data_IF_876145700627
#
_entry.id   IF_876145700627
#
_cell.length_a   1.000
_cell.length_b   1.000
_cell.length_c   1.000
_cell.angle_alpha   90.00
_cell.angle_beta   90.00
_cell.angle_gamma   90.00
#
_symmetry.space_group_name_H-M   'P 1'
#
loop_
_entity.id
_entity.type
_entity.pdbx_description
1 polymer ?
#
# COMPACT_ATOMS: atom_id res chain seq x y z
N UNK A 1 7.89 0.65 26.14
CA UNK A 1 7.91 0.66 24.53
C UNK A 1 6.65 1.63 23.89
N UNK A 2 7.01 1.52 22.41
CA UNK A 2 5.68 2.27 21.82
C UNK A 2 4.68 1.40 21.21
N UNK A 3 3.41 1.37 21.14
CA UNK A 3 2.76 0.91 20.47
C UNK A 3 1.96 1.19 19.27
N UNK A 4 1.84 0.09 18.61
CA UNK A 4 1.08 0.78 16.99
C UNK A 4 -0.05 -0.63 16.96
N UNK A 5 -1.01 0.43 16.27
CA UNK A 5 -2.08 -0.75 15.80
C UNK A 5 -1.96 0.34 13.97
N UNK A 6 -2.08 -1.15 13.59
CA UNK A 6 -2.27 -1.09 11.81
C UNK A 6 -2.81 -2.07 11.48
N UNK A 7 -3.91 -1.36 10.90
CA UNK A 7 -5.52 -1.42 9.85
C UNK A 7 -4.77 -1.90 8.11
N UNK A 8 -4.93 -3.45 8.13
CA UNK A 8 -4.55 -3.92 7.13
C UNK A 8 -3.41 -4.26 6.74
N UNK A 9 -3.18 -4.90 8.16
CA UNK A 9 -1.66 -5.77 8.11
C UNK A 9 -1.38 -6.63 7.53
N UNK A 10 -2.74 -7.49 6.83
CA UNK A 10 -2.13 -8.78 5.75
C UNK A 10 -1.96 -8.24 4.66
N UNK A 11 -1.67 -6.66 4.03
CA UNK A 11 -1.61 -6.00 3.03
C UNK A 11 0.00 -6.21 2.78
N UNK A 12 0.15 -6.11 1.55
CA UNK A 12 2.03 -5.40 1.43
C UNK A 12 2.13 -4.76 2.13
N UNK A 13 1.82 -3.59 2.03
CA UNK A 13 2.51 -2.54 2.96
C UNK A 13 2.23 -2.89 4.35
N UNK A 14 0.83 -3.22 4.97
CA UNK A 14 0.96 -3.45 6.30
C UNK A 14 2.32 -4.60 6.73
N UNK A 15 2.19 -5.47 5.94
CA UNK A 15 3.12 -6.56 6.39
C UNK A 15 4.57 -6.29 6.58
N UNK A 16 5.07 -4.88 6.00
CA UNK A 16 6.35 -4.33 5.98
C UNK A 16 6.48 -3.75 7.03
N UNK A 17 5.78 -2.88 7.30
CA UNK A 17 5.57 -1.73 8.27
C UNK A 17 5.57 -2.61 9.63
N UNK A 18 4.91 -3.59 9.77
CA UNK A 18 4.94 -4.73 10.69
C UNK A 18 6.67 -5.21 10.75
N UNK A 19 7.07 -5.22 10.36
CA UNK A 19 8.64 -5.64 10.52
C UNK A 19 9.30 -4.96 10.46
N UNK A 20 9.12 -3.13 10.02
CA UNK A 20 9.84 -1.93 10.21
C UNK A 20 9.92 -1.93 12.02
N UNK A 21 8.56 -1.70 12.38
CA UNK A 21 8.60 -1.24 13.60
C UNK A 21 8.55 -2.36 14.45
N UNK A 22 8.73 -3.86 14.30
CA UNK A 22 9.34 -4.39 15.21
C UNK A 22 10.68 -4.42 15.24
N UNK A 23 11.61 -4.12 13.80
CA UNK A 23 12.67 -4.38 14.06
C UNK A 23 13.04 -2.70 15.08
N UNK A 24 12.20 -1.62 15.11
CA UNK A 24 12.48 -0.31 15.60
C UNK A 24 12.02 -0.76 17.32
N UNK A 25 11.70 -2.17 17.67
CA UNK A 25 11.59 -2.09 19.14
C UNK A 25 9.88 -1.62 19.48
N UNK A 26 8.98 -1.54 18.62
CA UNK A 26 7.59 -1.65 18.97
C UNK A 26 6.92 -2.89 19.27
N UNK A 27 5.68 -2.48 19.61
CA UNK A 27 4.91 -3.96 20.27
C UNK A 27 3.77 -3.16 19.22
N UNK A 28 3.70 -4.31 18.30
CA UNK A 28 2.45 -4.20 17.09
C UNK A 28 1.25 -4.72 17.17
N UNK A 29 -0.20 -4.27 17.12
CA UNK A 29 -1.23 -4.70 17.50
C UNK A 29 -1.61 -4.62 15.72
N UNK A 30 -2.03 -5.93 15.07
CA UNK A 30 -2.81 -5.56 14.03
C UNK A 30 -4.37 -6.03 13.68
N UNK A 31 -5.29 -5.31 13.05
CA UNK A 31 -6.23 -5.72 12.72
C UNK A 31 -6.54 -7.11 11.28
N UNK A 32 -7.32 -7.42 11.77
CA UNK A 32 -7.40 -8.75 10.91
C UNK A 32 -8.71 -9.08 10.38
N UNK A 33 -9.59 -9.05 9.52
CA UNK A 33 -10.69 -9.25 9.07
C UNK A 33 -11.10 -10.87 9.51
N UNK A 34 -12.47 -11.29 9.73
CA UNK A 34 -12.44 -12.62 10.13
C UNK A 34 -12.98 -13.34 8.71
N UNK A 35 -12.12 -14.14 8.38
CA UNK A 35 -12.12 -14.76 6.81
C UNK A 35 -12.21 -16.10 7.21
N UNK A 36 -13.09 -17.04 6.36
CA UNK A 36 -13.00 -18.86 6.56
C UNK A 36 -11.99 -19.23 6.00
N UNK A 37 -10.40 -18.26 5.31
CA UNK A 37 -9.60 -18.62 4.98
C UNK A 37 -8.41 -17.51 5.45
N UNK A 38 -7.38 -18.45 6.07
CA UNK A 38 -6.54 -17.98 6.58
C UNK A 38 -5.90 -16.96 5.66
N UNK A 39 -5.61 -15.34 5.61
CA UNK A 39 -4.89 -14.55 4.95
C UNK A 39 -3.69 -13.88 5.72
N UNK A 40 -2.87 -14.39 6.18
CA UNK A 40 -1.83 -13.79 7.29
C UNK A 40 -0.53 -14.23 7.03
N UNK A 41 -0.67 -14.75 5.55
CA UNK A 41 0.83 -15.50 4.83
C UNK A 41 1.93 -14.51 4.90
N UNK A 42 1.62 -13.40 4.34
CA UNK A 42 2.66 -11.89 4.40
C UNK A 42 2.91 -11.63 5.90
N UNK A 43 2.31 -12.40 6.85
CA UNK A 43 3.42 -11.94 8.19
C UNK A 43 3.69 -13.12 9.34
N UNK A 44 2.75 -14.72 9.06
CA UNK A 44 2.94 -15.59 9.65
C UNK A 44 4.56 -15.85 9.97
N UNK A 45 5.56 -15.17 9.46
CA UNK A 45 7.37 -15.10 9.76
C UNK A 45 7.26 -14.19 10.50
N UNK A 46 6.34 -13.68 10.94
CA UNK A 46 6.79 -12.54 12.22
C UNK A 46 5.57 -13.29 13.48
N UNK A 47 4.64 -14.05 13.47
CA UNK A 47 4.03 -14.41 14.98
C UNK A 47 4.91 -15.38 15.47
N UNK A 48 4.70 -14.92 16.48
CA UNK A 48 4.98 -16.09 17.73
C UNK A 48 4.09 -15.79 18.77
N UNK A 49 4.15 -17.06 19.84
CA UNK A 49 2.57 -17.30 20.19
C UNK A 49 2.57 -16.13 21.55
N UNK A 50 1.48 -15.48 21.33
CA UNK A 50 1.62 -14.33 22.48
C UNK A 50 2.01 -14.68 23.84
N UNK A 51 1.77 -16.16 24.67
CA UNK A 51 2.46 -16.75 25.67
C UNK A 51 4.15 -16.41 25.89
N UNK A 52 4.41 -16.23 24.68
CA UNK A 52 6.03 -16.31 24.78
C UNK A 52 6.54 -14.64 25.40
N UNK A 53 7.40 -14.70 25.95
CA UNK A 53 7.90 -13.62 27.08
C UNK A 53 8.61 -12.12 25.59
N UNK A 54 8.61 -12.56 24.49
CA UNK A 54 9.49 -11.65 23.50
C UNK A 54 8.41 -11.69 22.18
N UNK A 55 6.80 -11.85 22.24
CA UNK A 55 5.68 -11.65 21.60
C UNK A 55 6.02 -10.56 21.49
N UNK A 56 5.93 -9.62 20.15
CA UNK A 56 5.84 -7.95 20.30
C UNK A 56 4.95 -7.69 18.97
N UNK A 57 4.06 -9.03 18.62
CA UNK A 57 2.80 -9.02 17.55
C UNK A 57 1.97 -9.70 17.85
N UNK A 58 0.43 -8.77 17.81
CA UNK A 58 -0.44 -9.20 18.57
C UNK A 58 -1.69 -9.02 17.51
N UNK A 59 -2.61 -10.18 17.31
CA UNK A 59 -3.34 -10.07 15.94
C UNK A 59 -4.99 -9.66 16.86
N UNK A 60 -5.65 -8.89 16.22
CA UNK A 60 -6.83 -8.57 17.00
C UNK A 60 -8.20 -8.78 15.59
N UNK A 61 -9.39 -9.45 15.89
CA UNK A 61 -10.12 -9.28 14.80
C UNK A 61 -10.92 -8.12 15.14
N UNK A 62 -11.75 -7.29 13.76
CA UNK A 62 -12.15 -6.39 13.76
C UNK A 62 -12.16 -5.97 12.20
N UNK A 63 -13.33 -4.79 12.04
CA UNK A 63 -13.36 -4.32 10.94
C UNK A 63 -13.39 -2.93 10.75
N UNK A 64 -12.96 -1.92 9.76
CA UNK A 64 -13.47 -0.56 9.57
C UNK A 64 -15.24 -0.52 9.44
N UNK A 65 -15.92 -1.32 9.28
CA UNK A 65 -17.08 -1.31 9.44
C UNK A 65 -17.62 -0.81 10.95
N UNK A 66 -17.04 -1.40 11.95
CA UNK A 66 -17.40 -1.63 13.44
C UNK A 66 -17.18 -0.68 13.99
N UNK A 67 -17.71 0.38 14.05
CA UNK A 67 -16.77 1.17 14.59
C UNK A 67 -16.87 1.50 16.28
N UNK A 68 -17.75 0.38 17.04
CA UNK A 68 -17.75 0.39 18.51
C UNK A 68 -16.84 -0.58 19.03
N UNK A 69 -15.87 -1.79 17.80
CA UNK A 69 -14.89 -2.33 18.32
C UNK A 69 -14.02 -2.02 18.36
N UNK A 70 -13.97 -0.74 17.16
CA UNK A 70 -12.52 0.45 17.29
C UNK A 70 -12.30 1.03 18.34
N UNK A 71 -13.26 1.43 18.74
CA UNK A 71 -13.60 2.32 19.94
C UNK A 71 -12.79 1.27 21.71
N UNK A 72 -13.44 0.50 21.14
CA UNK A 72 -13.11 -0.80 22.64
C UNK A 72 -11.68 -1.13 22.21
N UNK A 73 -11.05 -1.50 20.88
CA UNK A 73 -9.72 -1.72 21.00
C UNK A 73 -8.99 -0.74 21.14
N UNK A 74 -9.02 0.40 20.53
CA UNK A 74 -8.02 1.36 21.24
C UNK A 74 -8.17 1.84 22.29
N UNK A 75 -8.87 1.74 23.21
CA UNK A 75 -9.23 1.82 24.67
C UNK A 75 -8.18 0.85 25.16
N UNK A 76 -8.20 -0.12 24.79
CA UNK A 76 -7.76 -1.06 25.17
C UNK A 76 -6.14 -1.39 25.28
N UNK A 77 -5.74 -1.07 23.99
CA UNK A 77 -3.99 -0.90 23.08
C UNK A 77 -3.68 0.13 23.76
N UNK A 78 -4.52 1.32 23.57
CA UNK A 78 -3.17 2.66 24.24
C UNK A 78 -2.67 2.97 23.36
N UNK A 79 -2.90 3.13 22.38
CA UNK A 79 -1.55 3.36 21.18
C UNK A 79 -1.34 4.40 21.06
N UNK A 80 0.53 4.62 20.61
CA UNK A 80 1.08 5.86 20.25
C UNK A 80 0.98 6.34 19.05
N UNK A 81 0.87 5.22 17.83
CA UNK A 81 0.74 4.90 16.95
C UNK A 81 -0.69 4.75 16.18
N UNK A 82 -1.30 5.14 15.08
CA UNK A 82 -2.08 4.56 14.56
C UNK A 82 -2.01 4.46 13.17
N UNK A 83 -1.80 3.44 12.00
CA UNK A 83 -1.74 2.97 10.97
C UNK A 83 -3.06 2.70 9.81
N UNK A 84 -3.64 3.04 9.46
CA UNK A 84 -4.67 3.66 8.55
C UNK A 84 -4.51 3.26 7.22
N UNK A 85 -4.55 1.77 7.18
CA UNK A 85 -3.82 1.10 5.84
C UNK A 85 -4.99 0.26 5.04
N UNK A 86 -6.17 -0.19 5.69
CA UNK A 86 -7.20 -1.23 5.15
C UNK A 86 -8.34 -0.40 3.97
N UNK A 87 -8.11 -0.82 3.21
CA UNK A 87 -9.26 0.02 2.28
C UNK A 87 -9.60 -1.37 1.14
N UNK A 88 -10.66 -1.14 0.28
CA UNK A 88 -10.63 -1.88 -0.87
C UNK A 88 -10.05 -1.33 -1.81
N UNK A 89 -8.94 -1.56 -2.32
CA UNK A 89 -7.73 -0.77 -3.01
C UNK A 89 -7.60 -0.94 -4.11
N UNK A 90 -8.79 -1.85 -4.80
CA UNK A 90 -8.16 -2.59 -5.87
C UNK A 90 -9.64 -1.68 -7.11
N UNK A 91 -8.39 -0.36 -8.03
CA UNK A 91 -9.25 0.62 -8.86
C UNK A 91 -10.64 -0.28 -9.60
N UNK A 92 -10.34 -1.04 -10.58
CA UNK A 92 -11.03 -1.43 -11.27
C UNK A 92 -12.58 -2.11 -10.44
N UNK A 93 -11.85 -3.16 -9.45
CA UNK A 93 -13.23 -3.46 -8.30
C UNK A 93 -14.22 -2.66 -8.14
N UNK A 94 -13.40 -1.11 -8.11
CA UNK A 94 -14.11 -0.34 -7.13
C UNK A 94 -15.44 0.50 -7.97
N UNK A 95 -15.89 0.16 -9.06
CA UNK A 95 -16.75 0.22 -10.19
C UNK A 95 -17.56 -0.85 -10.19
N UNK A 96 -17.40 -1.80 -9.67
CA UNK A 96 -18.12 -2.94 -10.04
C UNK A 96 -18.81 -2.98 -8.47
N UNK A 97 -18.07 -2.58 -7.25
CA UNK A 97 -18.61 -2.42 -5.98
C UNK A 97 -18.62 -1.15 -5.62
N UNK A 98 -18.44 0.22 -5.98
CA UNK A 98 -18.72 1.62 -5.28
C UNK A 98 -19.41 1.92 -4.28
N UNK A 99 -20.27 1.14 -3.68
CA UNK A 99 -21.20 1.45 -2.28
C UNK A 99 -20.06 0.61 -1.32
N UNK A 100 -19.59 -0.55 -1.65
CA UNK A 100 -18.59 -1.43 -0.77
C UNK A 100 -17.24 -0.33 -0.96
N UNK A 101 -16.69 0.29 -1.50
CA UNK A 101 -15.87 0.91 -1.61
C UNK A 101 -15.59 2.11 -1.09
N UNK A 102 -16.95 2.85 -0.93
CA UNK A 102 -17.42 4.24 -0.58
C UNK A 102 -17.29 4.25 1.41
N UNK A 103 -17.98 2.91 1.92
CA UNK A 103 -18.28 2.78 2.54
C UNK A 103 -17.14 2.02 3.42
N UNK A 104 -16.30 1.20 3.02
CA UNK A 104 -15.18 0.77 3.38
C UNK A 104 -13.52 1.50 3.18
N UNK A 105 -13.62 2.60 2.34
CA UNK A 105 -12.35 2.88 2.34
C UNK A 105 -12.73 4.72 3.00
N UNK A 106 -13.93 4.95 2.72
CA UNK A 106 -14.30 6.06 3.01
C UNK A 106 -14.71 6.35 4.36
N UNK A 107 -15.92 6.00 4.55
CA UNK A 107 -16.40 6.00 5.80
C UNK A 107 -16.01 5.29 7.20
N UNK A 108 -14.71 3.79 6.25
CA UNK A 108 -13.81 3.57 7.15
C UNK A 108 -12.99 3.99 8.10
N UNK A 109 -12.66 5.54 7.29
CA UNK A 109 -12.07 6.30 7.98
C UNK A 109 -11.82 7.09 9.06
N UNK A 110 -13.52 7.38 8.37
CA UNK A 110 -14.25 8.32 9.25
C UNK A 110 -14.41 7.39 10.49
N UNK A 111 -14.75 6.43 10.45
CA UNK A 111 -15.00 5.46 11.82
C UNK A 111 -13.89 5.44 12.81
N UNK A 112 -12.52 5.16 12.23
CA UNK A 112 -11.33 4.91 12.71
C UNK A 112 -11.29 6.49 13.83
N UNK A 113 -10.78 7.95 12.85
CA UNK A 113 -10.97 8.55 13.28
C UNK A 113 -11.65 9.10 14.88
N UNK A 114 -12.95 8.77 14.44
CA UNK A 114 -14.15 8.62 15.35
C UNK A 114 -13.42 7.76 16.57
N UNK A 115 -13.32 6.82 16.71
CA UNK A 115 -12.62 5.78 17.72
C UNK A 115 -11.05 6.29 18.40
N UNK A 116 -10.80 7.08 17.17
CA UNK A 116 -9.55 7.85 17.84
C UNK A 116 -9.60 8.68 19.03
N UNK A 117 -10.69 9.86 18.31
CA UNK A 117 -11.04 10.85 19.29
C UNK A 117 -12.31 10.57 20.45
N UNK A 118 -12.66 9.75 20.32
CA UNK A 118 -14.00 9.21 21.55
C UNK A 118 -13.35 7.72 22.42
N UNK A 119 -12.05 7.40 22.40
CA UNK A 119 -11.35 6.42 22.90
C UNK A 119 -10.32 7.33 24.32
N UNK A 120 -10.03 8.74 23.81
CA UNK A 120 -9.50 9.74 24.14
C UNK A 120 -7.84 8.98 23.98
N UNK A 121 -7.15 8.25 23.66
CA UNK A 121 -6.14 8.07 23.06
C UNK A 121 -5.02 9.12 22.54
N UNK A 122 -3.96 9.51 23.04
CA UNK A 122 -3.06 10.61 22.78
C UNK A 122 -2.23 10.02 21.65
N UNK A 123 -2.56 9.68 20.72
CA UNK A 123 -1.54 9.06 19.56
C UNK A 123 -1.60 9.90 18.34
N UNK A 124 -0.56 9.73 17.44
CA UNK A 124 -0.25 9.84 15.74
C UNK A 124 -1.31 9.03 15.00
N UNK A 125 -2.15 9.63 14.24
CA UNK A 125 -2.49 8.79 13.28
C UNK A 125 -1.97 9.18 11.75
N UNK A 126 -1.84 8.22 10.81
CA UNK A 126 -1.71 7.84 9.27
C UNK A 126 -2.75 7.76 8.81
N UNK A 127 -2.99 8.53 8.05
CA UNK A 127 -3.54 7.70 6.81
C UNK A 127 -3.55 7.73 5.55
N UNK A 128 -3.58 6.31 4.87
CA UNK A 128 -2.83 6.21 3.66
C UNK A 128 -3.94 6.32 2.62
N UNK A 129 -3.36 7.56 1.90
CA UNK A 129 -4.00 8.19 1.00
C UNK A 129 -3.52 7.87 -0.20
N UNK A 130 -3.67 8.04 -1.52
CA UNK A 130 -3.68 8.09 -3.07
C UNK A 130 -3.33 9.01 -3.94
N UNK A 131 -2.49 8.85 -4.84
CA UNK A 131 -2.39 9.25 -6.05
C UNK A 131 -3.38 9.29 -7.41
N UNK A 132 -3.94 8.40 -6.99
CA UNK A 132 -5.83 8.04 -7.53
C UNK A 132 -6.79 9.17 -7.72
N UNK A 133 -6.58 9.85 -6.33
CA UNK A 133 -6.78 11.61 -5.61
C UNK A 133 -6.76 12.50 -7.32
N UNK A 134 -5.37 12.16 -7.23
CA UNK A 134 -5.20 13.59 -8.29
C UNK A 134 -6.16 12.94 -9.50
N UNK A 135 -6.39 11.95 -9.81
CA UNK A 135 -7.04 11.45 -11.04
C UNK A 135 -6.41 12.06 -12.58
N UNK A 136 -7.28 13.14 -13.03
CA UNK A 136 -6.71 13.95 -14.21
C UNK A 136 -6.20 15.44 -14.10
N UNK A 137 -6.14 15.49 -12.74
CA UNK A 137 -4.73 16.40 -12.89
C UNK A 137 -3.16 16.16 -13.48
N UNK A 138 -3.31 17.34 -13.85
CA UNK A 138 -2.14 17.19 -14.80
C UNK A 138 -0.44 16.90 -13.79
N UNK A 139 0.33 15.80 -14.25
CA UNK A 139 1.33 15.57 -13.35
C UNK A 139 2.72 17.08 -13.64
N UNK A 140 3.65 17.26 -13.00
CA UNK A 140 3.59 16.48 -11.95
C UNK A 140 2.90 16.75 -11.08
N UNK A 141 2.35 15.93 -9.78
CA UNK A 141 1.65 16.32 -8.16
C UNK A 141 2.19 16.22 -7.61
N UNK A 142 1.68 17.00 -7.04
CA UNK A 142 2.24 17.41 -5.58
C UNK A 142 1.09 17.77 -4.65
N UNK A 143 1.21 18.12 -3.19
CA UNK A 143 0.45 18.58 -2.01
C UNK A 143 -0.40 19.47 -2.51
N UNK A 144 -0.18 20.47 -3.11
CA UNK A 144 -0.47 21.41 -3.67
C UNK A 144 -1.63 21.43 -4.76
N UNK A 145 -1.46 20.63 -5.62
CA UNK A 145 -2.09 19.76 -7.09
C UNK A 145 -3.77 19.59 -6.32
N UNK A 146 -4.62 20.07 -7.21
CA UNK A 146 -6.38 19.93 -6.85
C UNK A 146 -6.41 18.35 -7.08
N UNK A 147 -7.18 17.90 -6.59
CA UNK A 147 -7.73 16.14 -6.82
C UNK A 147 -8.71 15.87 -7.98
N UNK A 148 -8.89 15.58 -8.88
CA UNK A 148 -10.00 15.14 -9.73
C UNK A 148 -10.01 13.76 -10.11
N UNK A 149 -10.72 12.90 -9.07
CA UNK A 149 -10.66 11.38 -8.72
C UNK A 149 -11.29 10.71 -10.00
N UNK A 150 -11.17 9.61 -11.00
CA UNK A 150 -11.51 9.19 -11.91
C UNK A 150 -11.97 7.52 -11.38
N UNK A 151 -11.98 7.84 -10.38
CA UNK A 151 -12.93 6.56 -9.42
C UNK A 151 -13.59 6.27 -8.67
N UNK A 152 -14.68 5.62 -8.11
CA UNK A 152 -15.17 5.38 -6.34
C UNK A 152 -14.18 5.00 -5.88
N UNK A 153 -13.18 4.46 -6.09
CA UNK A 153 -11.74 4.24 -4.95
C UNK A 153 -11.62 5.60 -4.94
N UNK A 154 -10.85 6.45 -5.58
CA UNK A 154 -10.24 7.54 -5.93
C UNK A 154 -11.00 8.34 -5.09
N UNK A 155 -12.09 8.51 -5.61
CA UNK A 155 -13.52 9.71 -4.53
C UNK A 155 -13.63 9.03 -3.23
N UNK A 156 -13.45 7.73 -2.68
CA UNK A 156 -13.56 7.68 -1.47
C UNK A 156 -12.28 8.01 -0.73
N UNK A 157 -10.97 7.97 -1.03
CA UNK A 157 -9.35 8.46 -0.67
C UNK A 157 -9.71 9.83 -0.74
N UNK A 158 -10.15 10.42 -1.54
CA UNK A 158 -10.51 12.28 -1.34
C UNK A 158 -11.11 12.46 0.04
N UNK A 159 -12.74 11.29 0.11
CA UNK A 159 -13.24 12.01 1.32
C UNK A 159 -12.08 11.53 2.92
N UNK A 160 -11.45 10.55 2.82
CA UNK A 160 -10.47 10.08 3.86
C UNK A 160 -9.25 11.17 3.76
N UNK A 161 -8.35 11.63 2.70
CA UNK A 161 -8.34 12.84 2.87
C UNK A 161 -8.78 14.32 3.78
N UNK A 162 -9.70 14.52 3.63
CA UNK A 162 -10.50 16.07 3.74
C UNK A 162 -10.50 15.64 5.29
N UNK A 163 -11.46 14.34 5.56
CA UNK A 163 -11.35 13.89 6.65
C UNK A 163 -10.56 13.70 7.79
N UNK A 164 -9.63 12.93 7.32
CA UNK A 164 -8.10 13.80 8.22
C UNK A 164 -7.82 14.65 8.52
N UNK A 165 -7.73 15.76 7.65
CA UNK A 165 -7.05 16.84 7.63
C UNK A 165 -8.30 18.32 8.59
N UNK A 166 -9.40 17.89 8.23
CA UNK A 166 -10.48 18.47 9.56
C UNK A 166 -10.62 18.08 10.34
N UNK A 167 -10.20 16.47 11.27
CA UNK A 167 -10.05 15.88 12.47
C UNK A 167 -8.81 16.52 13.10
N UNK A 168 -7.40 16.71 12.27
CA UNK A 168 -6.73 17.93 12.80
C UNK A 168 -6.67 18.89 13.26
N UNK A 169 -7.31 19.84 12.07
CA UNK A 169 -7.63 21.46 12.54
C UNK A 169 -8.96 21.01 13.52
N UNK A 170 -9.64 20.71 13.20
CA UNK A 170 -10.98 20.88 14.08
C UNK A 170 -11.04 20.28 15.72
N UNK A 171 -9.66 18.98 16.00
CA UNK A 171 -9.99 18.35 17.15
C UNK A 171 -8.32 18.83 17.68
N UNK A 172 -7.23 19.14 17.17
CA UNK A 172 -6.13 18.68 17.00
C UNK A 172 -5.37 18.13 17.57
N UNK A 173 -6.18 16.77 16.40
CA UNK A 173 -5.30 15.10 16.69
C UNK A 173 -4.17 15.82 15.59
N UNK A 174 -2.96 14.98 15.90
CA UNK A 174 -1.85 15.04 14.78
C UNK A 174 -2.27 13.29 13.75
N UNK A 175 -3.09 13.99 13.10
CA UNK A 175 -3.15 13.15 12.25
C UNK A 175 -2.35 13.56 10.65
N UNK A 176 -1.64 12.82 9.84
CA UNK A 176 -1.16 12.86 8.66
C UNK A 176 -2.07 12.46 7.79
N UNK A 177 -1.59 12.62 6.09
CA UNK A 177 -1.83 12.17 5.16
C UNK A 177 -0.74 11.85 4.52
N UNK A 178 -0.65 10.34 4.20
CA UNK A 178 0.46 9.71 3.25
C UNK A 178 -0.10 9.98 1.69
N UNK A 179 0.50 10.69 0.64
CA UNK A 179 -0.38 10.47 -0.48
C UNK A 179 0.75 9.79 -1.46
N UNK A 180 0.59 8.39 -1.30
CA UNK A 180 0.95 7.46 -1.98
C UNK A 180 1.21 7.43 -3.78
N UNK A 181 2.30 7.96 -4.30
CA UNK A 181 2.17 7.28 -5.46
C UNK A 181 1.97 5.54 -5.57
N UNK A 182 2.23 4.98 -6.83
CA UNK A 182 2.17 3.55 -6.74
C UNK A 182 3.55 2.68 -6.25
N UNK A 183 3.49 1.97 -5.24
CA UNK A 183 4.54 1.05 -4.92
C UNK A 183 4.72 -0.43 -4.75
N UNK A 184 5.59 -1.08 -5.16
CA UNK A 184 5.00 -2.32 -5.61
C UNK A 184 6.23 -3.29 -5.10
N UNK A 185 5.87 -4.87 -5.06
CA UNK A 185 6.87 -5.86 -4.35
C UNK A 185 6.83 -6.92 -4.82
N UNK A 186 7.07 -7.88 -4.19
CA UNK A 186 7.13 -9.37 -4.37
C UNK A 186 5.65 -9.71 -3.50
N UNK A 187 5.75 -8.76 -2.46
CA UNK A 187 4.37 -8.86 -1.77
C UNK A 187 2.83 -8.28 -2.03
N UNK A 188 2.75 -7.84 -3.21
CA UNK A 188 1.96 -7.17 -4.34
C UNK A 188 0.50 -7.90 -4.01
N UNK A 189 -0.14 -7.69 -4.30
CA UNK A 189 -1.52 -8.37 -4.57
C UNK A 189 -1.77 -8.43 -6.56
N UNK A 190 -1.92 -10.36 -6.29
CA UNK A 190 -2.06 -10.82 -7.46
C UNK A 190 -2.46 -9.99 -8.53
N UNK A 191 -3.45 -9.73 -8.53
CA UNK A 191 -4.54 -9.24 -9.63
C UNK A 191 -3.82 -7.43 -10.08
N UNK A 192 -3.04 -7.07 -9.36
CA UNK A 192 -2.66 -5.50 -9.86
C UNK A 192 -1.14 -5.85 -10.96
N UNK A 193 -1.37 -4.96 -11.50
CA UNK A 193 -0.81 -5.03 -13.04
C UNK A 193 0.58 -5.25 -12.98
N UNK A 194 1.50 -4.55 -12.29
CA UNK A 194 3.36 -5.39 -11.83
C UNK A 194 3.06 -6.30 -11.88
N UNK A 195 2.47 -6.82 -10.33
CA UNK A 195 2.34 -8.36 -9.96
C UNK A 195 2.24 -9.28 -10.96
N UNK A 196 0.55 -8.96 -11.76
CA UNK A 196 0.66 -9.87 -12.94
C UNK A 196 1.11 -9.98 -13.82
N UNK A 197 1.76 -9.35 -14.22
CA UNK A 197 2.99 -8.78 -15.86
C UNK A 197 3.88 -10.48 -15.16
N UNK A 198 4.87 -9.81 -13.31
CA UNK A 198 5.54 -10.51 -13.19
C UNK A 198 5.42 -12.12 -12.95
N UNK A 199 4.47 -12.14 -12.18
CA UNK A 199 3.95 -13.54 -12.39
C UNK A 199 3.60 -14.76 -13.46
N UNK A 200 3.28 -13.81 -14.61
CA UNK A 200 2.96 -14.33 -15.51
C UNK A 200 4.53 -14.75 -16.75
N UNK A 201 5.32 -13.62 -16.91
CA UNK A 201 6.81 -13.83 -16.46
C UNK A 201 7.18 -14.98 -15.69
N UNK A 202 7.19 -15.13 -14.78
CA UNK A 202 8.00 -16.39 -14.42
C UNK A 202 6.89 -17.76 -14.87
N UNK A 203 6.16 -17.69 -14.94
CA UNK A 203 5.32 -18.72 -14.87
C UNK A 203 5.01 -19.17 -16.76
N UNK A 204 5.36 -18.04 -18.06
CA UNK A 204 5.82 -18.34 -19.16
C UNK A 204 7.25 -18.81 -19.09
N UNK A 205 8.07 -18.17 -18.30
CA UNK A 205 9.33 -18.92 -18.76
C UNK A 205 9.70 -20.63 -18.15
N UNK A 206 8.88 -20.90 -16.86
CA UNK A 206 8.68 -22.32 -16.80
C UNK A 206 7.82 -22.90 -17.22
N UNK A 207 7.13 -22.62 -18.92
CA UNK A 207 6.69 -23.39 -19.71
C UNK A 207 4.93 -23.79 -18.98
N UNK A 208 4.50 -22.92 -18.18
CA UNK A 208 3.28 -23.35 -17.51
C UNK A 208 2.07 -22.33 -17.92
N UNK A 209 2.47 -21.06 -18.70
CA UNK A 209 1.33 -20.32 -19.46
C UNK A 209 1.68 -19.85 -20.70
N UNK A 210 1.13 -19.77 -21.95
CA UNK A 210 1.27 -19.14 -22.60
C UNK A 210 1.04 -17.77 -22.71
N UNK A 211 0.25 -16.73 -21.96
CA UNK A 211 -0.25 -15.40 -23.13
C UNK A 211 -0.26 -15.00 -21.52
N UNK A 212 -0.18 -14.09 -21.55
CA UNK A 212 -0.07 -12.22 -20.76
C UNK A 212 -1.54 -11.64 -21.13
N UNK A 213 -2.60 -11.32 -20.74
CA UNK A 213 -3.94 -10.20 -21.72
C UNK A 213 -3.89 -9.04 -20.55
N UNK A 214 -3.50 -7.99 -20.86
CA UNK A 214 -3.57 -6.94 -20.69
C UNK A 214 -4.11 -5.75 -21.06
N UNK A 215 -4.74 -4.72 -20.13
CA UNK A 215 -5.69 -3.58 -20.96
C UNK A 215 -4.75 -2.08 -21.41
N UNK A 216 -4.72 -1.06 -20.99
CA UNK A 216 -3.87 0.20 -21.44
C UNK A 216 -2.55 -0.39 -21.54
N UNK A 217 -1.84 -0.08 -22.20
CA UNK A 217 0.08 -0.39 -22.31
C UNK A 217 0.41 0.97 -22.01
N UNK A 218 -0.39 2.24 -22.35
CA UNK A 218 0.24 3.37 -22.54
C UNK A 218 0.10 4.25 -21.16
N UNK A 219 -0.83 4.03 -20.29
CA UNK A 219 -0.93 4.27 -18.70
C UNK A 219 0.45 4.86 -18.38
N UNK A 220 0.66 5.58 -17.95
CA UNK A 220 1.52 6.02 -17.32
C UNK A 220 1.42 6.12 -15.75
N UNK A 221 2.66 5.29 -15.35
CA UNK A 221 2.66 5.54 -13.84
C UNK A 221 3.87 5.51 -12.85
N UNK A 222 4.15 6.09 -11.99
CA UNK A 222 5.31 6.57 -10.97
C UNK A 222 5.50 5.24 -10.25
N UNK A 223 5.92 4.45 -10.49
CA UNK A 223 6.45 2.74 -9.51
C UNK A 223 7.64 2.89 -8.47
N UNK A 224 7.16 2.76 -7.05
CA UNK A 224 8.13 2.89 -6.11
C UNK A 224 8.17 1.40 -5.57
N UNK A 225 9.56 1.31 -4.83
CA UNK A 225 9.80 -0.18 -3.83
C UNK A 225 8.42 -0.13 -2.48
N UNK A 226 7.77 -0.64 -2.38
CA UNK A 226 6.97 -0.17 -0.86
C UNK A 226 7.44 -0.42 0.38
N UNK A 227 8.75 -1.25 0.73
CA UNK A 227 9.60 -1.12 1.61
C UNK A 227 10.02 0.36 1.89
N UNK A 228 10.48 0.92 0.76
CA UNK A 228 10.83 2.73 1.34
C UNK A 228 9.59 3.25 1.76
N UNK A 229 8.40 3.16 0.82
CA UNK A 229 7.57 3.69 1.46
C UNK A 229 6.79 3.47 2.55
N UNK A 230 6.83 2.23 3.16
CA UNK A 230 6.71 2.12 5.01
C UNK A 230 7.18 3.07 5.39
N UNK A 231 8.92 3.12 5.19
CA UNK A 231 9.76 4.17 6.07
C UNK A 231 9.08 5.46 6.36
N UNK A 232 8.73 5.86 4.81
CA UNK A 232 7.92 7.53 5.02
C UNK A 232 6.96 7.42 5.85
N UNK A 233 6.05 6.17 5.57
CA UNK A 233 4.78 6.32 6.61
C UNK A 233 5.07 6.56 8.29
N UNK A 234 6.45 5.88 8.40
CA UNK A 234 6.90 5.75 9.46
C UNK A 234 7.04 7.33 10.10
N UNK A 235 7.90 7.39 9.05
CA UNK A 235 8.95 9.29 9.42
C UNK A 235 7.87 10.11 9.42
N UNK A 236 6.59 10.37 8.31
CA UNK A 236 5.99 11.37 8.84
C UNK A 236 5.11 11.42 10.51
N UNK A 237 5.16 10.02 11.12
CA UNK A 237 4.66 10.06 12.48
C UNK A 237 5.69 10.17 13.41
N UNK A 238 6.89 10.52 12.96
CA UNK A 238 8.37 10.87 13.66
C UNK A 238 8.16 12.57 14.06
N UNK A 239 7.48 13.42 12.66
CA UNK A 239 7.85 14.36 12.21
C UNK A 239 7.22 15.30 13.38
N UNK A 240 7.82 16.77 13.83
CA UNK A 240 7.27 17.63 15.41
C UNK A 240 6.01 18.08 14.82
N UNK A 241 5.37 18.38 13.67
CA UNK A 241 4.19 18.42 13.34
C UNK A 241 3.64 18.30 12.32
N UNK A 242 2.50 17.63 12.54
CA UNK A 242 0.96 16.80 11.34
C UNK A 242 0.97 17.45 10.17
N UNK A 243 1.71 16.98 8.75
CA UNK A 243 1.51 17.40 7.82
C UNK A 243 1.38 16.08 6.49
N UNK A 244 0.80 17.04 5.71
CA UNK A 244 0.43 15.93 4.41
C UNK A 244 2.05 15.79 3.64
N UNK A 245 1.76 14.51 3.26
CA UNK A 245 3.20 14.30 2.18
C UNK A 245 3.02 13.72 0.95
N UNK A 246 3.46 13.82 -0.11
CA UNK A 246 3.67 12.93 -1.64
C UNK A 246 5.00 12.37 -1.34
N UNK A 247 4.36 10.41 -1.18
CA UNK A 247 6.32 10.03 -1.49
C UNK A 247 5.79 9.28 -3.10
N UNK A 248 7.00 9.58 -3.80
CA UNK A 248 6.88 8.86 -5.40
C UNK A 248 8.43 9.17 -5.57
N UNK A 249 8.91 8.45 -6.44
CA UNK A 249 10.22 8.45 -7.21
C UNK A 249 10.13 9.51 -8.32
N UNK A 250 9.24 10.00 -8.68
CA UNK A 250 9.36 11.02 -9.62
C UNK A 250 9.61 10.88 -10.89
N UNK A 251 9.68 9.69 -11.38
CA UNK A 251 9.28 8.88 -12.76
C UNK A 251 8.51 8.16 -12.90
N UNK A 252 7.47 8.88 -14.46
CA UNK A 252 7.18 7.94 -15.07
C UNK A 252 7.13 6.70 -16.02
N UNK A 253 6.81 5.73 -15.95
CA UNK A 253 6.50 4.58 -16.81
C UNK A 253 5.36 4.26 -17.36
N UNK A 254 5.44 3.62 -18.70
CA UNK A 254 4.26 2.81 -19.38
C UNK A 254 4.07 1.32 -18.24
N UNK A 255 3.32 1.03 -18.79
CA UNK A 255 2.74 -0.43 -18.48
C UNK A 255 3.50 -1.31 -19.46
N UNK A 256 3.87 -0.80 -20.82
CA UNK A 256 4.15 -1.50 -21.76
C UNK A 256 5.89 -1.39 -21.47
N UNK A 257 6.57 -0.32 -21.04
CA UNK A 257 8.03 -0.48 -20.87
C UNK A 257 8.31 -1.13 -19.56
N UNK A 258 7.06 -1.67 -18.68
CA UNK A 258 7.14 -2.08 -17.45
C UNK A 258 7.17 -3.77 -17.83
N UNK A 259 6.32 -3.96 -18.89
CA UNK A 259 6.56 -5.41 -19.21
C UNK A 259 8.02 -5.67 -19.84
N UNK A 260 7.94 -5.04 -21.05
CA UNK A 260 9.42 -4.96 -21.56
C UNK A 260 10.77 -5.27 -20.93
N UNK A 261 10.68 -4.44 -19.57
CA UNK A 261 11.44 -4.80 -18.64
C UNK A 261 11.83 -5.97 -17.67
N UNK A 262 10.43 -6.49 -17.16
CA UNK A 262 9.65 -7.63 -17.12
C UNK A 262 10.66 -8.91 -17.60
N UNK A 263 10.03 -9.11 -18.82
CA UNK A 263 10.58 -9.82 -19.89
C UNK A 263 11.60 -10.21 -20.64
N UNK A 264 12.35 -9.05 -20.59
CA UNK A 264 13.91 -8.79 -20.75
C UNK A 264 14.83 -9.80 -19.76
N UNK A 265 14.49 -9.09 -18.99
CA UNK A 265 15.17 -9.63 -17.36
C UNK A 265 15.20 -11.13 -17.16
N UNK A 266 13.88 -12.01 -17.84
CA UNK A 266 13.80 -13.42 -18.07
C UNK A 266 14.35 -13.53 -19.16
N UNK A 267 14.53 -13.14 -20.04
CA UNK A 267 14.92 -13.60 -21.68
C UNK A 267 14.24 -13.81 -22.63
N UNK A 268 13.18 -13.30 -22.33
CA UNK A 268 11.59 -13.01 -23.32
C UNK A 268 11.35 -12.60 -23.91
N UNK A 269 11.38 -12.51 -25.16
CA UNK A 269 10.45 -11.33 -25.94
C UNK A 269 8.68 -11.10 -26.20
N UNK A 270 8.72 -9.88 -25.08
CA UNK A 270 7.36 -9.56 -24.44
C UNK A 270 6.27 -9.66 -25.61
N UNK A 271 6.43 -9.52 -26.85
CA UNK A 271 5.63 -9.40 -28.14
C UNK A 271 4.68 -10.66 -28.37
N UNK A 272 5.48 -11.84 -27.81
CA UNK A 272 5.19 -13.06 -28.47
C UNK A 272 4.00 -13.04 -27.32
N UNK A 273 4.22 -12.68 -25.98
CA UNK A 273 3.26 -13.30 -24.90
C UNK A 273 1.94 -12.58 -24.73
N UNK A 274 2.83 -10.84 -24.84
CA UNK A 274 1.86 -9.95 -23.95
C UNK A 274 0.20 -10.24 -25.22
N UNK A 275 -1.02 -9.96 -24.82
CA UNK A 275 -1.94 -9.48 -25.34
C UNK A 275 -2.73 -8.43 -25.29
N UNK A 276 -3.48 -8.04 -25.97
CA UNK A 276 -4.27 -7.23 -25.24
C UNK A 276 -6.13 -7.73 -25.24
N UNK A 277 -6.68 -7.07 -24.12
CA UNK A 277 -7.90 -7.23 -23.60
C UNK A 277 -8.98 -6.58 -22.95
N UNK A 278 -9.81 -6.08 -24.10
CA UNK A 278 -10.77 -4.59 -23.59
C UNK A 278 -11.21 -4.91 -22.10
N UNK A 279 -11.04 -6.65 -21.63
CA UNK A 279 -12.19 -6.51 -20.33
C UNK A 279 -11.34 -5.54 -19.32
N UNK A 280 -10.13 -5.51 -19.70
CA UNK A 280 -8.84 -4.77 -18.55
C UNK A 280 -9.29 -3.48 -18.61
N UNK A 281 -9.56 -2.77 -19.93
CA UNK A 281 -10.21 -1.13 -19.94
C UNK A 281 -10.90 -0.58 -18.20
N UNK A 282 -10.68 0.31 -17.65
CA UNK A 282 -11.20 0.78 -17.12
C UNK A 282 -12.58 1.65 -17.92
N UNK A 283 -14.13 2.01 -16.99
CA UNK A 283 -14.85 2.84 -17.64
C UNK A 283 -14.50 4.52 -17.28
N UNK A 284 -13.40 5.06 -16.73
CA UNK A 284 -12.96 6.23 -16.97
C UNK A 284 -11.39 5.79 -16.14
N UNK A 285 -10.10 6.61 -17.32
CA UNK A 285 -8.82 5.99 -17.44
C UNK A 285 -7.97 7.35 -16.87
N UNK A 286 -7.12 7.56 -16.49
CA UNK A 286 -5.97 8.33 -15.95
C UNK A 286 -4.92 7.49 -16.63
N UNK A 287 -4.57 8.94 -17.16
CA UNK A 287 -3.35 8.95 -18.70
C UNK A 287 -2.20 8.57 -17.45
N UNK A 288 -2.19 9.74 -17.02
CA UNK A 288 -0.43 9.60 -16.36
C UNK A 288 -0.39 10.51 -14.70
N UNK A 289 0.35 9.42 -13.81
CA UNK A 289 0.56 10.04 -12.36
C UNK A 289 1.99 10.11 -12.25
N UNK A 290 2.51 10.96 -11.92
CA UNK A 290 3.88 10.97 -11.90
C UNK A 290 4.15 12.56 -11.19
N UNK A 291 4.97 11.67 -9.47
CA UNK A 291 5.06 12.51 -8.27
C UNK A 291 6.19 13.68 -7.85
N UNK A 292 5.95 14.61 -7.62
CA UNK A 292 7.15 15.66 -7.15
C UNK A 292 6.92 14.97 -5.39
N UNK A 293 7.70 14.30 -5.06
CA UNK A 293 8.41 14.14 -3.70
C UNK A 293 9.21 15.15 -2.81
N UNK A 294 9.12 16.25 -3.62
CA UNK A 294 10.38 17.50 -3.17
C UNK A 294 10.24 17.91 -1.63
N UNK A 295 8.85 18.22 -1.24
CA UNK A 295 8.58 18.18 0.16
C UNK A 295 9.18 17.08 1.27
N UNK A 296 8.66 15.59 0.78
CA UNK A 296 9.10 14.60 2.18
C UNK A 296 10.75 14.37 1.75
N UNK A 297 11.23 14.51 0.51
CA UNK A 297 13.19 15.03 0.55
C UNK A 297 13.34 16.19 1.38
N UNK A 298 12.83 17.34 1.34
CA UNK A 298 13.37 18.28 2.46
C UNK A 298 12.82 17.86 3.73
N UNK A 299 11.84 17.90 4.39
CA UNK A 299 10.96 17.47 5.69
C UNK A 299 11.25 16.42 6.00
N UNK A 300 11.12 15.12 5.32
CA UNK A 300 11.44 14.28 6.41
C UNK A 300 12.66 13.65 5.70
N UNK A 301 13.32 14.24 5.09
CA UNK A 301 14.95 13.29 4.32
C UNK A 301 14.53 12.06 3.87
N UNK A 302 13.77 11.89 3.22
CA UNK A 302 12.81 10.88 2.75
C UNK A 302 13.07 11.09 1.03
N UNK A 303 13.97 9.74 0.09
CA UNK A 303 14.00 9.90 -1.19
C UNK A 303 13.22 8.51 -1.46
N UNK A 304 13.15 7.72 -2.50
CA UNK A 304 13.03 6.78 -3.14
C UNK A 304 14.18 6.57 -3.93
N UNK A 305 14.90 5.03 -3.77
CA UNK A 305 16.23 4.89 -3.99
C UNK A 305 15.97 3.86 -5.40
N UNK A 306 14.80 2.71 -4.91
CA UNK A 306 14.45 1.65 -5.97
C UNK A 306 13.86 2.65 -6.70
N UNK A 307 14.41 2.47 -8.43
CA UNK A 307 13.02 2.55 -9.62
C UNK A 307 12.63 1.57 -10.34
N UNK A 308 11.66 1.68 -11.23
CA UNK A 308 11.00 1.18 -12.08
C UNK A 308 11.78 -0.33 -12.63
N UNK A 309 13.01 -0.29 -13.10
CA UNK A 309 13.81 -1.12 -13.77
C UNK A 309 14.40 -2.47 -12.94
N UNK A 310 14.58 -1.42 -11.88
CA UNK A 310 15.20 -2.40 -10.89
C UNK A 310 14.23 -2.74 -9.73
N UNK A 311 13.00 -2.57 -9.73
CA UNK A 311 11.91 -3.14 -8.93
C UNK A 311 11.18 -4.08 -9.66
N UNK A 312 11.29 -3.88 -11.10
CA UNK A 312 10.52 -5.61 -12.36
C UNK A 312 11.37 -6.59 -11.83
N UNK A 313 13.14 -6.14 -12.07
CA UNK A 313 14.23 -7.25 -11.89
C UNK A 313 13.51 -8.14 -10.33
N UNK A 314 13.78 -7.48 -9.19
CA UNK A 314 13.33 -7.95 -7.77
C UNK A 314 12.33 -8.73 -7.94
N UNK A 315 10.68 -7.92 -8.66
CA UNK A 315 9.78 -8.66 -8.60
C UNK A 315 9.71 -9.76 -9.61
N UNK A 316 10.35 -9.82 -10.63
CA UNK A 316 10.42 -11.35 -11.60
C UNK A 316 11.32 -12.47 -10.52
N UNK A 317 12.82 -11.98 -10.18
CA UNK A 317 13.07 -12.88 -9.85
C UNK A 317 12.33 -13.39 -8.19
N UNK A 318 11.57 -12.52 -7.81
CA UNK A 318 11.10 -13.38 -6.59
C UNK A 318 9.88 -14.47 -7.05
N UNK A 319 9.21 -14.21 -8.34
CA UNK A 319 8.03 -14.68 -8.41
C UNK A 319 8.61 -16.17 -9.14
N UNK A 320 9.44 -15.93 -9.95
CA UNK A 320 10.98 -17.06 -10.27
C UNK A 320 10.98 -18.02 -8.86
N UNK A 321 11.70 -17.94 -8.20
CA UNK A 321 11.69 -18.48 -6.78
C UNK A 321 11.11 -19.08 -6.08
N UNK A 322 10.05 -18.32 -6.18
CA UNK A 322 8.65 -18.75 -6.07
C UNK A 322 7.85 -20.07 -6.70
N UNK A 323 8.22 -19.95 -7.54
CA UNK A 323 7.61 -21.54 -8.57
C UNK A 323 8.99 -22.55 -7.80
N UNK A 324 9.84 -22.53 -8.22
CA UNK A 324 11.02 -23.25 -7.90
C UNK A 324 10.86 -23.89 -6.71
N UNK A 325 10.27 -23.23 -5.47
CA UNK A 325 9.87 -23.64 -3.88
C UNK A 325 8.59 -24.10 -3.60
N UNK A 326 7.95 -24.58 -4.94
CA UNK A 326 6.37 -25.22 -4.74
C UNK A 326 5.34 -24.76 -4.19
N UNK A 327 5.40 -23.38 -5.02
CA UNK A 327 4.25 -22.76 -4.84
C UNK A 327 4.34 -21.55 -3.69
N UNK A 328 5.24 -21.97 -2.38
CA UNK A 328 4.99 -21.27 -0.94
C UNK A 328 5.83 -20.01 -1.41
N UNK A 329 4.72 -18.68 -0.62
CA UNK A 329 5.04 -17.27 -0.57
C UNK A 329 6.53 -17.59 -0.20
N UNK A 330 7.21 -16.86 -1.42
CA UNK A 330 8.71 -16.50 -1.00
C UNK A 330 8.66 -15.24 -0.30
N UNK A 331 9.03 -15.50 1.30
CA UNK A 331 9.22 -14.18 2.15
C UNK A 331 10.96 -13.39 1.63
N UNK A 332 10.61 -12.65 0.84
CA UNK A 332 12.09 -11.98 0.51
C UNK A 332 12.49 -11.23 2.16
N UNK A 333 13.36 -11.91 2.57
CA UNK A 333 14.43 -11.21 3.90
C UNK A 333 14.54 -9.60 3.35
N UNK A 334 14.04 -8.78 3.65
CA UNK A 334 14.13 -6.92 3.19
C UNK A 334 15.99 -7.06 3.29
N UNK A 335 16.62 -7.14 2.34
CA UNK A 335 18.18 -6.92 1.93
C UNK A 335 17.89 -5.31 1.82
N UNK A 336 17.33 -4.54 2.75
CA UNK A 336 17.62 -3.09 2.47
C UNK A 336 19.31 -2.83 3.34
N UNK A 337 19.99 -1.62 2.77
CA UNK A 337 21.13 -1.19 3.31
C UNK A 337 20.83 -0.60 4.14
N UNK A 338 21.54 -1.05 5.48
CA UNK A 338 20.64 -0.26 6.74
C UNK A 338 19.39 -1.25 7.57
N UNK A 339 19.47 -2.31 7.59
CA UNK A 339 18.40 -3.69 7.86
C UNK A 339 19.48 -4.28 8.12
N UNK A 340 20.02 -4.13 9.46
CA UNK A 340 20.61 -5.30 10.37
C UNK A 340 20.11 -5.27 11.51
#
# INVERSE_FOLDING_TARGET
VKRAVITGITGQDGSYLTELLLSKGYEVHGLIRRASTFNTSRIDHLYVDPHQPDARLFLHYGDLTDGTRLVTLLSTIDPDEVYNLAAQSHVRVSFDEPVHTGDTTGMGSIRLLEAVRLSRVNCRFYQASSSEMFGASPPPQNEETPFYPRSPYGAAKVYSYWATRNYREAYGLFAVNGILFNHESPRRGETFVTRKITRAVARIKAGVQSDLYLGNLDAVRDWGYAPEYVEGMWRMLQAPEPEDFVLATGRGYTVREFAQTAFDHAGLDWQKYVKFDDRYLRPTEVDSLIGDATKAAQSLGWKAAVHTGELARIMVDADIAALECDGRPWIDKPTLPGWS
#
